data_IF_659005284439
#
_entry.id   IF_659005284439
#
_cell.length_a   1.000
_cell.length_b   1.000
_cell.length_c   1.000
_cell.angle_alpha   90.00
_cell.angle_beta   90.00
_cell.angle_gamma   90.00
#
_symmetry.space_group_name_H-M   'P 1'
#
loop_
_entity.id
_entity.type
_entity.pdbx_description
1 polymer ?
#
# COMPACT_ATOMS: atom_id res chain seq x y z
N UNK A 1 -13.99 20.97 23.80
CA UNK A 1 -13.53 19.50 23.68
C UNK A 1 -13.81 19.15 22.17
N UNK A 2 -12.91 19.09 21.58
CA UNK A 2 -13.11 18.28 20.19
C UNK A 2 -12.45 17.05 20.17
N UNK A 3 -13.51 16.08 20.49
CA UNK A 3 -12.67 14.31 20.30
C UNK A 3 -11.91 14.65 19.07
N UNK A 4 -10.66 13.98 18.85
CA UNK A 4 -10.09 13.62 17.19
C UNK A 4 -11.11 12.12 16.70
N UNK A 5 -11.46 13.25 15.76
CA UNK A 5 -11.94 12.44 14.66
C UNK A 5 -10.98 11.75 14.19
N UNK A 6 -11.26 10.66 14.91
CA UNK A 6 -10.35 9.20 14.22
C UNK A 6 -10.31 8.98 12.94
N UNK A 7 -10.06 9.66 12.34
CA UNK A 7 -9.43 9.58 10.80
C UNK A 7 -9.42 8.75 9.85
N UNK A 8 -10.18 8.29 9.72
CA UNK A 8 -10.31 6.36 8.99
C UNK A 8 -9.14 6.59 7.94
N UNK A 9 -8.15 5.35 8.21
CA UNK A 9 -6.87 5.62 7.13
C UNK A 9 -7.59 5.52 5.61
N UNK A 10 -6.54 5.66 4.96
CA UNK A 10 -6.55 5.44 3.12
C UNK A 10 -5.77 4.24 2.61
N UNK A 11 -6.46 3.43 1.78
CA UNK A 11 -5.97 2.00 1.33
C UNK A 11 -6.17 2.42 -0.15
N UNK A 12 -4.99 2.86 -0.93
CA UNK A 12 -5.53 3.25 -2.60
C UNK A 12 -4.85 1.86 -3.39
N UNK A 13 -5.45 1.38 -3.98
CA UNK A 13 -4.72 -0.04 -4.86
C UNK A 13 -4.86 0.69 -6.24
N UNK A 14 -3.63 0.52 -7.01
CA UNK A 14 -2.99 1.47 -7.94
C UNK A 14 -2.71 0.22 -9.09
N UNK A 15 -2.54 0.32 -10.48
CA UNK A 15 -2.03 -0.30 -11.45
C UNK A 15 -1.21 1.16 -11.90
N UNK A 16 -1.26 1.88 -11.36
CA UNK A 16 -0.04 2.98 -11.92
C UNK A 16 1.07 3.01 -10.54
N UNK A 17 2.65 2.85 -10.59
CA UNK A 17 3.62 2.89 -10.03
C UNK A 17 3.54 4.36 -9.64
N UNK A 18 3.81 4.85 -8.26
CA UNK A 18 3.96 6.07 -7.47
C UNK A 18 4.90 6.91 -8.33
N UNK A 19 6.36 6.20 -8.44
CA UNK A 19 7.31 7.16 -9.25
C UNK A 19 7.21 7.42 -11.25
N UNK A 20 6.28 6.98 -11.93
CA UNK A 20 6.54 6.94 -12.99
C UNK A 20 6.37 8.24 -13.52
N UNK A 21 5.42 9.10 -13.65
CA UNK A 21 4.49 10.16 -13.84
C UNK A 21 3.80 10.74 -12.53
N UNK A 22 4.34 11.50 -12.27
CA UNK A 22 3.38 13.20 -11.19
C UNK A 22 2.15 13.37 -11.67
N UNK A 23 1.19 12.97 -10.98
CA UNK A 23 -0.48 13.38 -11.45
C UNK A 23 -0.96 13.52 -10.49
N UNK A 24 -2.17 13.73 -11.16
CA UNK A 24 -3.65 14.72 -10.01
C UNK A 24 -3.74 13.42 -8.67
N UNK A 25 -3.68 12.43 -8.96
CA UNK A 25 -3.78 11.61 -7.67
C UNK A 25 -2.53 11.60 -6.91
N UNK A 26 -1.72 11.46 -6.98
CA UNK A 26 -0.60 12.01 -6.18
C UNK A 26 -0.63 13.25 -5.32
N UNK A 27 -1.01 14.34 -5.76
CA UNK A 27 -1.18 15.71 -4.90
C UNK A 27 -2.71 15.90 -4.07
N UNK A 28 -3.35 15.06 -4.47
CA UNK A 28 -4.68 14.26 -3.63
C UNK A 28 -4.25 13.61 -2.69
N UNK A 29 -3.48 12.59 -2.83
CA UNK A 29 -3.01 11.45 -1.64
C UNK A 29 -1.99 12.50 -0.84
N UNK A 30 -1.14 12.55 -0.99
CA UNK A 30 -0.07 14.09 -0.53
C UNK A 30 -0.36 14.75 0.52
N UNK A 31 -2.16 15.38 -0.03
CA UNK A 31 -3.12 16.11 0.56
C UNK A 31 -3.72 15.60 1.76
N UNK A 32 -4.37 14.24 1.37
CA UNK A 32 -5.14 13.60 2.70
C UNK A 32 -3.69 12.99 3.47
N UNK A 33 -2.55 12.80 3.28
CA UNK A 33 -1.09 11.97 4.03
C UNK A 33 -0.88 12.85 5.08
N UNK A 34 -1.65 14.53 5.40
CA UNK A 34 -1.48 15.49 5.95
C UNK A 34 -2.07 15.48 7.32
N UNK A 35 -3.02 14.78 7.05
CA UNK A 35 -3.82 14.65 8.03
C UNK A 35 -4.34 13.01 8.85
N UNK A 36 -4.29 12.10 7.86
CA UNK A 36 -4.75 10.89 8.33
C UNK A 36 -3.35 9.62 7.27
N UNK A 37 -2.99 8.57 7.64
CA UNK A 37 -2.29 7.90 6.71
C UNK A 37 -3.17 7.14 5.65
N UNK A 38 -2.02 7.53 4.45
CA UNK A 38 -2.44 6.89 3.34
C UNK A 38 -1.12 5.54 2.81
N UNK A 39 -2.04 4.31 2.84
CA UNK A 39 -1.39 3.71 1.56
C UNK A 39 -1.59 2.94 0.30
N UNK A 40 -0.83 3.47 -0.31
CA UNK A 40 -0.66 3.25 -1.73
C UNK A 40 -0.03 1.62 -1.99
N UNK A 41 -0.72 1.04 -2.28
CA UNK A 41 -0.86 -0.31 -3.07
C UNK A 41 0.07 -0.59 -4.29
N UNK A 42 0.66 -0.91 -4.76
CA UNK A 42 0.73 -1.35 -6.29
C UNK A 42 0.68 -2.52 -6.56
N UNK A 43 0.67 -2.84 -7.46
CA UNK A 43 0.81 -3.91 -8.42
C UNK A 43 1.86 -4.93 -8.04
N UNK A 44 1.95 -6.21 -7.54
CA UNK A 44 3.15 -6.86 -7.64
C UNK A 44 4.51 -7.08 -8.19
N UNK A 45 5.15 -7.17 -7.73
CA UNK A 45 6.67 -7.18 -8.30
C UNK A 45 7.62 -8.34 -8.62
N UNK A 46 7.32 -9.29 -9.51
CA UNK A 46 7.86 -10.62 -9.82
C UNK A 46 9.36 -11.13 -9.91
N UNK A 47 10.32 -11.79 -9.44
CA UNK A 47 10.98 -11.87 -9.71
C UNK A 47 12.59 -11.17 -9.32
N UNK A 48 12.28 -10.05 -8.43
CA UNK A 48 12.94 -9.25 -7.61
C UNK A 48 13.72 -9.94 -5.97
N UNK A 49 12.98 -11.43 -5.93
CA UNK A 49 13.39 -11.88 -4.84
C UNK A 49 12.80 -13.06 -4.82
N UNK A 50 13.52 -14.02 -3.75
CA UNK A 50 13.27 -15.66 -4.01
C UNK A 50 12.41 -15.82 -2.49
N UNK A 51 11.96 -14.82 -1.91
CA UNK A 51 11.11 -15.11 -0.82
C UNK A 51 9.97 -13.92 -0.88
N UNK A 52 8.44 -14.28 -1.03
CA UNK A 52 7.35 -13.72 -0.76
C UNK A 52 7.75 -12.77 0.39
N UNK A 53 7.46 -10.99 0.13
CA UNK A 53 7.64 -10.20 0.80
C UNK A 53 6.80 -9.08 0.46
N UNK A 54 6.36 -7.98 2.15
CA UNK A 54 5.73 -6.78 1.29
C UNK A 54 6.96 -6.09 1.64
N UNK A 55 7.40 -5.35 0.50
CA UNK A 55 8.26 -3.60 0.59
C UNK A 55 7.52 -2.75 0.59
N UNK A 56 7.79 -2.13 2.16
CA UNK A 56 7.11 -0.49 2.32
C UNK A 56 8.38 0.67 2.06
N UNK A 57 7.57 1.70 1.72
CA UNK A 57 8.47 2.88 1.65
C UNK A 57 7.44 3.80 1.69
N UNK A 58 8.19 5.46 2.90
CA UNK A 58 7.57 5.86 2.94
C UNK A 58 8.14 6.79 2.11
N UNK A 59 7.15 8.09 1.40
CA UNK A 59 7.18 9.08 0.45
C UNK A 59 7.94 10.17 1.46
N UNK A 60 8.36 11.29 1.04
CA UNK A 60 8.46 12.52 1.36
C UNK A 60 6.95 13.98 1.40
N UNK A 61 6.37 12.69 1.39
CA UNK A 61 4.94 13.24 0.78
C UNK A 61 4.51 12.49 2.09
N UNK A 62 4.62 11.61 3.09
CA UNK A 62 4.41 11.04 4.38
C UNK A 62 3.15 10.03 3.91
N UNK A 63 2.84 9.64 2.51
CA UNK A 63 2.48 8.55 1.44
C UNK A 63 3.50 7.16 2.07
N UNK A 64 2.44 6.20 2.38
CA UNK A 64 3.10 4.96 2.64
C UNK A 64 2.93 4.08 1.26
N UNK A 65 4.29 3.72 0.31
CA UNK A 65 3.93 2.84 -1.13
C UNK A 65 4.10 1.26 -0.13
N UNK A 66 3.33 0.55 -0.43
CA UNK A 66 3.20 -0.97 -0.28
C UNK A 66 3.33 -1.75 -1.44
N UNK A 67 4.04 -2.60 -2.07
CA UNK A 67 4.87 -2.78 -3.39
C UNK A 67 4.82 -4.50 -2.79
N UNK A 68 4.03 -5.74 -3.20
CA UNK A 68 3.81 -7.16 -2.93
C UNK A 68 5.33 -7.39 -4.12
N UNK A 69 6.22 -8.34 -3.56
CA UNK A 69 7.41 -8.58 -4.21
C UNK A 69 7.39 -10.73 -3.64
N UNK A 70 7.50 -11.12 -5.36
CA UNK A 70 7.11 -12.19 -4.98
C UNK A 70 8.27 -12.66 -5.96
N UNK A 71 8.55 -14.30 -6.01
CA UNK A 71 9.76 -15.08 -6.33
C UNK A 71 9.37 -15.19 -7.64
N UNK A 72 10.00 -15.37 -8.95
CA UNK A 72 9.34 -16.27 -10.42
C UNK A 72 9.20 -17.20 -10.16
N UNK A 73 8.26 -17.77 -11.29
CA UNK A 73 7.91 -19.62 -10.89
C UNK A 73 6.37 -19.54 -10.45
N UNK A 74 5.44 -18.85 -9.74
CA UNK A 74 4.35 -18.47 -9.49
C UNK A 74 3.02 -18.65 -10.18
N UNK A 75 1.95 -19.52 -9.98
CA UNK A 75 1.09 -19.36 -11.62
C UNK A 75 -0.33 -18.05 -10.47
N UNK A 76 -0.82 -17.82 -11.14
CA UNK A 76 -1.41 -16.49 -10.97
C UNK A 76 -2.12 -16.47 -9.45
N UNK A 77 -3.00 -17.97 -9.55
CA UNK A 77 -3.83 -18.25 -7.75
C UNK A 77 -2.67 -18.39 -7.04
N UNK A 78 -1.60 -18.75 -7.39
CA UNK A 78 -0.63 -18.57 -5.77
C UNK A 78 -0.22 -16.71 -5.48
N UNK A 79 -0.49 -16.73 -6.46
CA UNK A 79 0.02 -14.66 -6.91
C UNK A 79 -0.73 -13.97 -5.88
N UNK A 80 -1.84 -14.61 -6.48
CA UNK A 80 -3.38 -13.96 -5.70
C UNK A 80 -3.49 -14.27 -4.26
N UNK A 81 -3.20 -15.28 -3.51
CA UNK A 81 -3.28 -15.63 -2.22
C UNK A 81 -1.80 -15.19 -1.71
N UNK A 82 -0.98 -15.21 -2.52
CA UNK A 82 0.17 -14.89 -1.41
C UNK A 82 0.01 -13.02 -1.05
N UNK A 83 -0.42 -12.14 -2.06
CA UNK A 83 -1.36 -11.32 -2.25
C UNK A 83 -2.11 -10.51 -1.36
N UNK A 84 -3.07 -11.91 -1.51
CA UNK A 84 -4.11 -11.51 -0.10
C UNK A 84 -3.77 -11.75 1.09
N UNK A 85 -2.79 -12.46 1.65
CA UNK A 85 -2.11 -13.27 3.03
C UNK A 85 -1.50 -11.62 3.56
N UNK A 86 -0.49 -11.31 2.36
CA UNK A 86 0.38 -10.50 2.36
C UNK A 86 -0.93 -8.90 2.58
N UNK A 87 -1.43 -8.47 1.97
CA UNK A 87 -2.62 -7.42 3.17
C UNK A 87 -3.24 -7.64 3.97
N UNK A 88 -3.40 -8.83 4.49
CA UNK A 88 -4.05 -9.44 5.71
C UNK A 88 -3.30 -9.16 6.62
N UNK A 89 -2.00 -9.06 6.82
CA UNK A 89 -0.54 -9.06 7.73
C UNK A 89 -0.53 -7.73 7.73
N UNK A 90 -0.59 -6.79 6.16
CA UNK A 90 -0.36 -5.19 6.62
C UNK A 90 -1.36 -4.91 7.61
N UNK A 91 -2.43 -5.31 7.43
CA UNK A 91 -3.93 -4.07 7.77
C UNK A 91 -3.29 -4.84 9.36
N UNK A 92 -3.35 -6.44 9.84
CA UNK A 92 -3.11 -6.63 11.16
C UNK A 92 -1.97 -5.88 12.24
N UNK A 93 -0.98 -5.73 11.11
CA UNK A 93 0.43 -5.02 11.64
C UNK A 93 0.69 -4.01 11.89
N UNK A 94 -0.29 -2.78 11.00
CA UNK A 94 -0.54 -1.04 10.92
C UNK A 94 -1.20 -1.10 12.06
N UNK A 95 -2.13 -1.77 12.35
CA UNK A 95 -3.41 -1.49 12.98
C UNK A 95 -4.55 -1.16 12.22
N UNK A 96 -4.96 -1.17 11.17
CA UNK A 96 -5.58 -0.76 10.18
C UNK A 96 -7.03 -1.08 10.87
N UNK A 97 -8.10 -0.69 11.74
CA UNK A 97 -9.05 -0.93 12.18
C UNK A 97 -10.15 -0.03 11.26
N UNK A 98 -10.25 1.15 10.56
CA UNK A 98 -11.26 2.07 9.78
C UNK A 98 -10.43 2.11 8.74
N UNK A 99 -10.87 2.11 7.34
CA UNK A 99 -10.27 2.42 6.59
C UNK A 99 -11.21 2.97 5.61
N UNK A 100 -10.90 3.82 4.28
CA UNK A 100 -11.77 4.02 3.13
C UNK A 100 -10.79 3.64 2.22
#
# INVERSE_FOLDING_TARGET
>A
MHSPCETSDLLVFSHLRWDFVYQRPQHLLSRHAKHRRVYYVEEPLIGLTTEAHLHIKETEENVKLVIPYLPEGMNEISIEESVMEMMEDLIQEEEINNFT
#
